data_IF_502592243223
#
_entry.id   IF_502592243223
#
_cell.length_a   1.000
_cell.length_b   1.000
_cell.length_c   1.000
_cell.angle_alpha   90.00
_cell.angle_beta   90.00
_cell.angle_gamma   90.00
#
_symmetry.space_group_name_H-M   'P 1'
#
loop_
_entity.id
_entity.type
_entity.pdbx_description
1 polymer ?
#
# COMPACT_ATOMS: atom_id res chain seq x y z
N UNK A 1 -31.14 32.61 -21.12
CA UNK A 1 -30.46 31.97 -22.06
C UNK A 1 -28.93 32.92 -21.88
N UNK A 2 -27.80 32.29 -21.91
CA UNK A 2 -26.44 32.34 -21.60
C UNK A 2 -25.67 31.67 -20.69
N UNK A 3 -25.55 30.58 -20.66
CA UNK A 3 -24.21 29.45 -19.46
C UNK A 3 -23.08 29.40 -20.82
N UNK A 4 -22.18 30.31 -20.64
CA UNK A 4 -21.36 30.70 -21.60
C UNK A 4 -20.17 31.18 -20.75
N UNK A 5 -19.09 29.98 -20.17
CA UNK A 5 -17.63 30.51 -18.98
C UNK A 5 -17.14 28.93 -19.41
N UNK A 6 -16.74 28.72 -20.49
CA UNK A 6 -15.49 28.32 -20.60
C UNK A 6 -14.61 28.95 -20.47
N UNK A 7 -13.32 29.02 -19.59
CA UNK A 7 -12.50 27.61 -19.51
C UNK A 7 -11.25 28.14 -17.99
N UNK A 8 -11.25 27.64 -17.56
CA UNK A 8 -9.92 27.24 -16.36
C UNK A 8 -8.82 26.66 -17.13
N UNK A 9 -7.95 27.44 -17.67
CA UNK A 9 -6.43 27.00 -18.15
C UNK A 9 -5.77 25.92 -17.53
N UNK A 10 -6.23 24.65 -17.88
CA UNK A 10 -5.05 23.48 -17.56
C UNK A 10 -3.95 23.59 -18.24
N UNK A 11 -2.85 23.26 -17.38
CA UNK A 11 -1.26 23.51 -17.31
C UNK A 11 -0.74 24.41 -16.83
N UNK A 12 -0.81 24.96 -15.32
CA UNK A 12 0.76 24.73 -15.30
C UNK A 12 0.73 25.27 -13.72
N UNK A 13 1.77 23.84 -13.10
CA UNK A 13 2.21 23.87 -11.50
C UNK A 13 1.45 23.29 -10.86
N UNK A 14 1.71 22.08 -10.28
CA UNK A 14 1.32 21.49 -8.89
C UNK A 14 0.34 20.47 -8.61
N UNK A 15 0.35 19.26 -8.49
CA UNK A 15 -1.09 18.46 -8.03
C UNK A 15 -1.80 19.14 -7.44
N UNK A 16 -2.54 19.44 -8.03
CA UNK A 16 -4.33 19.81 -7.28
C UNK A 16 -4.69 19.33 -6.06
N UNK A 17 -4.73 19.51 -4.54
CA UNK A 17 -4.57 18.72 -3.41
C UNK A 17 -6.33 18.77 -3.33
N UNK A 18 -7.25 18.11 -3.80
CA UNK A 18 -8.58 18.39 -3.09
C UNK A 18 -8.81 17.80 -1.82
N UNK A 19 -9.15 18.47 -0.91
CA UNK A 19 -9.81 18.11 0.27
C UNK A 19 -10.97 17.67 0.37
N UNK A 20 -11.12 16.14 0.48
CA UNK A 20 -12.33 15.32 0.57
C UNK A 20 -12.17 14.95 1.93
N UNK A 21 -13.44 15.14 2.23
CA UNK A 21 -13.73 15.25 4.12
C UNK A 21 -13.99 13.39 4.17
N UNK A 22 -13.80 12.30 3.91
CA UNK A 22 -13.49 11.32 3.98
C UNK A 22 -11.91 10.57 4.07
N UNK A 23 -11.71 10.04 5.26
CA UNK A 23 -10.70 9.54 5.86
C UNK A 23 -10.23 7.90 5.07
N UNK A 24 -11.34 8.10 4.06
CA UNK A 24 -11.56 6.75 3.47
C UNK A 24 -10.62 6.70 2.20
N UNK A 25 -9.24 6.60 2.46
CA UNK A 25 -8.48 6.36 1.17
C UNK A 25 -8.77 5.10 0.17
N UNK A 26 -9.32 5.75 -0.97
CA UNK A 26 -10.03 4.94 -2.12
C UNK A 26 -8.79 4.89 -2.96
N UNK A 27 -7.93 4.03 -3.07
CA UNK A 27 -7.28 3.79 -4.18
C UNK A 27 -8.08 3.15 -5.20
N UNK A 28 -7.98 4.02 -6.82
CA UNK A 28 -8.40 3.46 -7.44
C UNK A 28 -7.26 2.42 -8.07
N UNK A 29 -7.63 1.13 -9.01
CA UNK A 29 -6.38 0.06 -8.84
C UNK A 29 -5.24 0.95 -9.82
N UNK A 30 -5.44 1.53 -10.16
CA UNK A 30 -4.64 2.47 -11.65
C UNK A 30 -3.40 3.09 -10.69
N UNK A 31 -4.37 3.52 -9.95
CA UNK A 31 -3.63 5.06 -8.70
C UNK A 31 -1.94 4.25 -7.93
N UNK A 32 -2.25 3.19 -7.93
CA UNK A 32 -1.03 2.65 -7.20
C UNK A 32 0.54 2.74 -7.99
N UNK A 33 1.32 3.41 -8.36
CA UNK A 33 2.72 3.56 -8.89
C UNK A 33 3.69 2.97 -8.03
N UNK A 34 3.75 1.68 -8.64
CA UNK A 34 5.00 1.23 -7.88
C UNK A 34 6.60 1.86 -8.02
N UNK A 35 6.75 2.36 -7.22
CA UNK A 35 8.19 3.23 -6.75
C UNK A 35 9.65 2.27 -7.34
N UNK A 36 10.08 2.71 -7.23
CA UNK A 36 11.39 1.72 -7.41
C UNK A 36 12.45 1.58 -5.95
N UNK A 37 12.84 0.32 -5.95
CA UNK A 37 13.79 -0.13 -4.31
C UNK A 37 14.58 1.34 -3.82
N UNK A 38 15.22 1.60 -4.55
CA UNK A 38 15.56 3.38 -3.99
C UNK A 38 14.92 4.13 -3.49
N UNK A 39 13.66 4.72 -4.02
CA UNK A 39 12.75 5.40 -3.38
C UNK A 39 11.90 4.18 -2.31
N UNK A 40 11.39 3.38 -2.36
CA UNK A 40 11.16 2.48 -1.25
C UNK A 40 11.93 2.67 -0.15
N UNK A 41 13.40 2.57 0.06
CA UNK A 41 14.33 2.54 1.04
C UNK A 41 14.56 4.18 1.75
N UNK A 42 14.30 5.23 0.25
CA UNK A 42 14.24 6.20 1.04
C UNK A 42 12.85 6.50 1.73
N UNK A 43 11.88 6.25 1.41
CA UNK A 43 10.77 6.51 2.29
C UNK A 43 10.39 5.58 3.26
N UNK A 44 10.77 4.29 3.64
CA UNK A 44 11.26 3.47 5.02
C UNK A 44 11.98 4.26 5.73
N UNK A 45 13.11 4.56 5.05
CA UNK A 45 14.16 5.36 6.61
C UNK A 45 13.48 6.47 6.65
N UNK A 46 12.24 7.61 6.18
CA UNK A 46 11.91 8.97 5.95
C UNK A 46 10.93 8.20 7.39
N UNK A 47 10.20 7.38 6.98
CA UNK A 47 9.04 7.17 7.99
C UNK A 47 9.73 5.98 9.15
N UNK A 48 10.48 5.56 9.87
CA UNK A 48 11.10 4.77 10.61
C UNK A 48 10.29 3.10 9.94
N UNK A 49 10.14 2.97 9.37
CA UNK A 49 9.45 1.15 8.68
C UNK A 49 10.62 0.70 8.74
N UNK A 50 10.63 -0.16 9.49
CA UNK A 50 11.59 -1.65 8.94
C UNK A 50 11.19 -2.61 8.15
N UNK A 51 11.28 -2.83 7.15
CA UNK A 51 10.69 -3.59 6.13
C UNK A 51 11.21 -5.56 7.10
N UNK A 52 10.55 -6.36 6.87
CA UNK A 52 10.36 -7.48 6.75
C UNK A 52 11.53 -7.93 5.80
N UNK A 53 12.06 -8.88 6.45
CA UNK A 53 12.81 -9.79 4.86
C UNK A 53 12.24 -10.46 4.31
N UNK A 54 12.89 -10.79 3.15
CA UNK A 54 12.14 -11.56 1.77
C UNK A 54 11.73 -12.71 2.69
N UNK A 55 12.21 -13.67 3.27
CA UNK A 55 11.57 -15.01 3.73
C UNK A 55 9.87 -14.88 4.11
N UNK A 56 10.05 -13.73 5.16
CA UNK A 56 8.81 -13.39 5.94
C UNK A 56 8.16 -12.85 4.99
N UNK A 57 8.41 -11.60 4.43
CA UNK A 57 7.51 -11.23 3.23
C UNK A 57 6.95 -12.35 2.34
N UNK A 58 7.61 -12.99 1.63
CA UNK A 58 6.75 -13.93 0.98
C UNK A 58 6.26 -15.24 1.36
N UNK A 59 6.54 -15.51 2.89
CA UNK A 59 5.49 -16.53 3.64
C UNK A 59 4.16 -15.89 3.81
N UNK A 60 4.13 -14.47 4.45
CA UNK A 60 3.23 -13.86 4.63
C UNK A 60 2.50 -13.21 3.09
N UNK A 61 3.04 -13.15 2.27
CA UNK A 61 2.43 -12.68 1.49
C UNK A 61 1.68 -14.05 0.34
N UNK A 62 2.31 -15.42 0.56
CA UNK A 62 1.46 -16.83 0.46
C UNK A 62 0.46 -16.47 1.35
N UNK A 63 0.52 -16.57 2.41
CA UNK A 63 -0.95 -16.20 3.29
C UNK A 63 -2.35 -15.32 2.69
N UNK A 64 -1.54 -14.50 2.54
CA UNK A 64 -2.46 -13.09 1.94
C UNK A 64 -3.36 -13.99 1.09
N UNK A 65 -2.68 -14.40 -0.60
CA UNK A 65 -3.07 -15.07 -1.39
C UNK A 65 -4.42 -16.31 -1.11
N UNK A 66 -3.77 -16.66 -0.30
CA UNK A 66 -4.39 -17.74 0.29
C UNK A 66 -5.96 -17.11 0.73
N UNK A 67 -5.61 -16.31 1.97
CA UNK A 67 -7.05 -15.65 2.28
C UNK A 67 -7.93 -15.20 1.20
N UNK A 68 -6.81 -14.77 -0.06
CA UNK A 68 -8.06 -14.06 -0.80
C UNK A 68 -8.92 -14.99 -1.69
N UNK A 69 -7.80 -16.24 -1.95
CA UNK A 69 -8.69 -16.93 -2.67
C UNK A 69 -10.23 -18.09 -1.78
N UNK A 70 -10.01 -17.33 -0.86
CA UNK A 70 -11.06 -18.76 0.19
C UNK A 70 -11.74 -17.99 0.94
N UNK A 71 -11.72 -16.52 0.59
CA UNK A 71 -12.89 -15.25 1.17
C UNK A 71 -12.43 -15.39 2.90
N UNK A 72 -11.44 -15.45 3.16
CA UNK A 72 -11.45 -15.45 4.62
C UNK A 72 -10.27 -14.36 5.12
N UNK A 73 -10.66 -13.62 6.37
CA UNK A 73 -10.05 -13.00 6.83
C UNK A 73 -9.15 -12.84 7.13
N UNK A 74 -8.07 -11.56 6.64
CA UNK A 74 -6.40 -11.77 6.73
C UNK A 74 -6.32 -10.57 7.31
N UNK A 75 -5.03 -10.70 8.76
CA UNK A 75 -4.34 -9.75 9.06
C UNK A 75 -2.94 -10.10 9.08
N UNK A 76 -2.15 -9.10 8.36
CA UNK A 76 -0.81 -9.06 8.10
C UNK A 76 0.40 -9.20 9.06
N UNK A 77 -0.28 -8.41 10.42
CA UNK A 77 0.24 -8.94 11.66
C UNK A 77 0.78 -9.50 12.28
N UNK A 78 -0.78 -10.64 12.76
CA UNK A 78 -1.09 -11.55 12.63
C UNK A 78 -0.07 -12.67 12.22
N UNK A 79 0.08 -12.61 10.35
CA UNK A 79 0.87 -13.00 9.89
C UNK A 79 2.54 -13.25 10.07
N UNK A 80 2.24 -12.12 10.72
CA UNK A 80 3.95 -11.74 10.89
C UNK A 80 4.76 -12.39 12.12
N UNK A 81 3.67 -11.78 13.23
CA UNK A 81 3.94 -12.71 14.10
C UNK A 81 3.52 -14.43 14.53
N UNK A 82 3.18 -14.52 13.38
CA UNK A 82 2.96 -16.62 13.33
C UNK A 82 4.25 -16.93 12.67
N UNK A 83 4.60 -16.19 11.62
CA UNK A 83 5.74 -16.76 11.31
C UNK A 83 6.94 -16.38 11.89
N UNK A 84 7.23 -15.31 12.62
CA UNK A 84 8.61 -15.61 13.96
C UNK A 84 8.14 -16.52 14.84
N UNK A 85 6.94 -16.69 15.04
CA UNK A 85 7.05 -18.11 16.49
C UNK A 85 7.57 -19.39 15.90
N UNK A 86 6.85 -19.49 14.08
CA UNK A 86 7.25 -20.76 13.80
C UNK A 86 9.00 -20.89 13.08
N UNK A 87 9.32 -19.59 12.98
CA UNK A 87 10.95 -19.61 12.63
C UNK A 87 11.82 -20.22 14.01
N UNK A 88 11.53 -19.30 14.97
CA UNK A 88 12.04 -19.47 16.41
C UNK A 88 11.67 -20.90 16.86
N UNK A 89 11.08 -21.79 16.26
CA UNK A 89 10.75 -23.10 16.33
C UNK A 89 11.67 -24.00 15.31
N UNK A 90 12.34 -23.38 14.33
CA UNK A 90 12.98 -24.15 13.18
C UNK A 90 11.84 -24.51 11.88
N UNK A 91 10.36 -24.17 11.89
CA UNK A 91 9.12 -25.02 10.55
C UNK A 91 9.28 -24.57 9.73
N UNK A 92 9.71 -23.18 9.90
CA UNK A 92 9.66 -22.39 8.55
C UNK A 92 11.04 -21.47 8.38
#
# INVERSE_FOLDING_TARGET
MGYGELVPRLFRDGPTIIRMDSDKFCFAANSLVRVSAEKEAALNKRDGIVPWDDAKTAWVNARFKYALEHGTDFCQFKAGEEYDRLHAQGKV
#
